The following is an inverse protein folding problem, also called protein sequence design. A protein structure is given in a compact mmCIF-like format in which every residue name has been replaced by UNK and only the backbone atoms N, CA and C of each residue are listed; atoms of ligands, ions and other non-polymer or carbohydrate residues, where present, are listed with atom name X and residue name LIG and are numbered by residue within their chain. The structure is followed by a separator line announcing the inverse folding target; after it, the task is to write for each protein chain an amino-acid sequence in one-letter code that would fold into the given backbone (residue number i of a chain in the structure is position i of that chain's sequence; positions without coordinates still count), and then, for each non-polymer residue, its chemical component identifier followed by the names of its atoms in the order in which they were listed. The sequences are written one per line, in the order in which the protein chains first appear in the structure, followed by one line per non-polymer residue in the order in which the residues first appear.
data_IF_507422661788
#
_entry.id   IF_507422661788
#
_cell.length_a   1.000
_cell.length_b   1.000
_cell.length_c   1.000
_cell.angle_alpha   90.00
_cell.angle_beta   90.00
_cell.angle_gamma   90.00
#
_symmetry.space_group_name_H-M   'P 1'
#
loop_
_entity.id
_entity.type
_entity.pdbx_description
1 polymer ?
#
# COMPACT_ATOMS: atom_id res chain seq x y z
N UNK A 1 13.07 48.54 30.21
CA UNK A 1 12.86 47.98 28.51
C UNK A 1 12.50 46.50 28.28
N UNK A 2 11.34 46.23 28.39
CA UNK A 2 10.19 44.98 28.30
C UNK A 2 11.14 43.96 26.79
N UNK A 3 11.33 42.85 26.85
CA UNK A 3 11.88 42.04 25.88
C UNK A 3 10.91 40.91 25.38
N UNK A 4 10.17 41.35 24.19
CA UNK A 4 9.11 40.50 23.94
C UNK A 4 8.98 38.91 24.04
N UNK A 5 8.66 38.50 25.13
CA UNK A 5 8.30 37.46 25.61
C UNK A 5 7.13 36.93 24.48
N UNK A 6 7.30 36.45 23.22
CA UNK A 6 6.42 35.92 22.21
C UNK A 6 6.73 36.08 21.08
N UNK A 7 8.34 35.43 20.72
CA UNK A 7 9.32 34.75 19.72
C UNK A 7 9.37 33.21 20.00
N UNK A 8 8.91 32.92 21.01
CA UNK A 8 9.22 31.16 21.52
C UNK A 8 8.50 30.67 20.90
N UNK A 9 7.13 30.79 21.09
CA UNK A 9 5.97 29.88 20.49
C UNK A 9 5.52 29.34 19.53
N UNK A 10 6.41 30.76 18.33
CA UNK A 10 5.79 30.26 16.58
C UNK A 10 7.19 29.63 15.96
N UNK A 11 8.26 28.63 16.81
CA UNK A 11 9.16 28.29 16.44
C UNK A 11 9.10 26.72 16.36
N UNK A 12 7.92 26.38 17.65
CA UNK A 12 7.11 25.07 18.09
C UNK A 12 6.79 24.49 17.00
N UNK A 13 5.90 25.09 16.31
CA UNK A 13 4.72 24.72 15.16
C UNK A 13 5.62 24.36 13.88
N UNK A 14 6.98 24.52 13.76
CA UNK A 14 7.19 24.54 12.23
C UNK A 14 7.71 23.08 12.59
N UNK A 15 8.65 22.74 13.88
CA UNK A 15 9.78 21.58 13.73
C UNK A 15 8.26 20.25 13.67
N UNK A 16 6.88 20.26 13.94
CA UNK A 16 6.19 19.19 13.92
C UNK A 16 5.83 18.84 12.80
N UNK A 17 6.45 18.88 11.50
CA UNK A 17 6.33 18.31 10.12
C UNK A 17 7.05 16.81 10.25
N UNK A 18 5.99 15.80 10.89
CA UNK A 18 6.56 14.65 11.37
C UNK A 18 6.30 13.98 9.64
N UNK A 19 7.61 13.60 9.26
CA UNK A 19 7.34 12.93 8.10
C UNK A 19 7.08 11.86 8.10
N UNK A 20 5.63 11.61 7.24
CA UNK A 20 4.85 10.41 7.42
C UNK A 20 6.11 9.41 7.02
N UNK A 21 5.90 8.32 8.11
CA UNK A 21 6.99 7.01 7.71
C UNK A 21 6.53 6.51 5.93
N UNK A 22 7.11 6.37 5.34
CA UNK A 22 7.10 5.68 4.25
C UNK A 22 6.90 4.50 4.16
N UNK A 23 5.91 4.24 3.61
CA UNK A 23 5.26 2.46 2.79
C UNK A 23 5.87 1.06 3.14
N UNK A 24 7.17 1.64 1.89
CA UNK A 24 8.08 0.84 1.91
C UNK A 24 9.34 1.45 2.11
N UNK A 25 10.34 0.86 2.11
CA UNK A 25 11.99 1.01 2.64
C UNK A 25 12.14 1.71 0.54
N UNK A 26 13.45 2.28 0.47
CA UNK A 26 14.11 2.61 -0.35
C UNK A 26 14.60 1.59 -1.41
N UNK A 27 15.30 0.14 -0.42
CA UNK A 27 15.50 -1.16 -0.92
C UNK A 27 14.36 -1.65 -1.54
N UNK A 28 12.84 -1.44 -1.03
CA UNK A 28 12.13 -2.25 -1.79
C UNK A 28 11.46 -1.94 -2.76
N UNK A 29 11.62 -0.21 -2.89
CA UNK A 29 10.75 -0.03 -3.80
C UNK A 29 12.24 -0.49 -5.08
N UNK A 30 13.57 -0.05 -4.94
CA UNK A 30 14.53 -0.42 -6.08
C UNK A 30 14.62 -1.77 -6.44
N UNK A 31 14.07 -2.60 -5.20
CA UNK A 31 14.08 -3.80 -5.77
C UNK A 31 12.75 -4.74 -6.96
N UNK A 32 12.01 -3.68 -6.37
CA UNK A 32 10.81 -3.58 -7.35
C UNK A 32 10.93 -3.20 -8.60
N UNK A 33 11.60 -2.17 -8.62
CA UNK A 33 11.84 -1.52 -10.22
C UNK A 33 12.92 -2.33 -10.97
N UNK A 34 14.20 -2.44 -9.91
CA UNK A 34 14.99 -3.11 -10.95
C UNK A 34 14.40 -4.60 -11.44
N UNK A 35 13.42 -5.68 -10.48
CA UNK A 35 12.88 -6.61 -11.52
C UNK A 35 12.19 -6.61 -12.37
N UNK A 36 11.72 -5.34 -12.79
CA UNK A 36 10.76 -4.96 -13.84
C UNK A 36 11.26 -4.45 -14.88
N UNK A 37 12.91 -3.41 -14.45
CA UNK A 37 13.38 -3.25 -16.32
C UNK A 37 14.38 -4.04 -17.43
N UNK A 38 13.99 -5.23 -17.10
CA UNK A 38 14.26 -6.47 -17.88
C UNK A 38 14.61 -5.72 -19.56
N UNK A 39 16.03 -5.56 -20.04
CA UNK A 39 15.73 -5.29 -21.28
C UNK A 39 15.16 -6.70 -22.39
N UNK A 40 14.91 -6.19 -23.29
CA UNK A 40 14.08 -7.51 -24.09
C UNK A 40 14.86 -8.44 -24.68
N UNK A 41 16.12 -8.79 -24.20
CA UNK A 41 17.65 -9.64 -23.99
C UNK A 41 17.59 -10.58 -23.05
N UNK A 42 17.26 -10.67 -21.89
CA UNK A 42 17.22 -11.05 -20.90
C UNK A 42 16.65 -11.73 -20.04
N UNK A 43 15.96 -13.00 -20.27
CA UNK A 43 14.98 -13.13 -19.03
C UNK A 43 15.61 -13.60 -17.94
N UNK A 44 15.52 -13.14 -16.77
CA UNK A 44 16.13 -13.17 -15.98
C UNK A 44 15.10 -13.51 -15.20
N UNK A 45 15.26 -14.88 -13.99
CA UNK A 45 14.07 -15.84 -13.55
C UNK A 45 12.96 -14.51 -13.12
N UNK A 46 11.82 -14.59 -12.92
CA UNK A 46 10.67 -13.89 -12.36
C UNK A 46 10.88 -13.95 -10.81
N UNK A 47 11.17 -12.75 -10.15
CA UNK A 47 11.36 -12.48 -9.12
C UNK A 47 11.04 -13.94 -8.03
N UNK A 48 11.70 -13.82 -7.16
CA UNK A 48 10.79 -15.54 -5.99
C UNK A 48 9.52 -14.59 -5.86
N UNK A 49 8.77 -15.83 -5.48
CA UNK A 49 7.51 -16.06 -5.11
C UNK A 49 7.20 -15.15 -3.77
N UNK A 50 7.95 -14.64 -3.35
CA UNK A 50 7.83 -13.51 -2.43
C UNK A 50 7.40 -12.01 -2.87
N UNK A 51 7.67 -12.09 -4.18
CA UNK A 51 6.63 -10.33 -4.26
C UNK A 51 5.29 -10.62 -4.65
N UNK A 52 4.44 -11.59 -4.55
CA UNK A 52 3.65 -11.69 -4.90
C UNK A 52 2.68 -10.80 -4.06
N UNK A 53 2.64 -9.23 -3.64
CA UNK A 53 2.15 -8.47 -2.33
C UNK A 53 1.04 -7.65 -3.28
N UNK A 54 -0.27 -7.99 -2.78
CA UNK A 54 -1.26 -6.62 -3.44
C UNK A 54 -0.49 -5.20 -3.03
N UNK A 55 -0.46 -4.79 -4.06
CA UNK A 55 -0.06 -3.04 -4.07
C UNK A 55 -1.47 -2.19 -3.99
N UNK A 56 -1.62 -1.28 -3.03
CA UNK A 56 -3.43 0.23 -3.29
C UNK A 56 -2.41 0.98 -3.49
N UNK A 57 -2.97 1.80 -4.75
CA UNK A 57 -2.39 2.58 -5.38
C UNK A 57 -4.06 4.15 -5.29
N UNK A 58 -3.78 5.54 -5.17
CA UNK A 58 -5.02 6.12 -5.17
C UNK A 58 -5.37 6.81 -6.22
N UNK A 59 -6.26 6.77 -6.90
CA UNK A 59 -6.86 7.56 -8.12
C UNK A 59 -7.87 8.50 -7.99
N UNK A 60 -7.54 9.38 -8.68
CA UNK A 60 -8.44 10.69 -8.99
C UNK A 60 -10.07 10.54 -8.37
N UNK A 61 -10.68 9.77 -8.69
CA UNK A 61 -11.94 9.82 -8.20
C UNK A 61 -12.31 9.35 -6.56
N UNK A 62 -10.96 9.08 -6.14
CA UNK A 62 -11.30 8.79 -4.95
C UNK A 62 -11.15 7.05 -4.83
N UNK A 63 -11.13 6.94 -5.42
CA UNK A 63 -10.56 5.19 -5.56
C UNK A 63 -9.44 4.85 -5.00
N UNK A 64 -9.03 3.13 -4.59
CA UNK A 64 -8.10 2.94 -4.45
C UNK A 64 -8.00 1.70 -5.41
N UNK A 65 -7.47 1.28 -6.11
CA UNK A 65 -6.87 0.73 -7.26
C UNK A 65 -5.98 -0.59 -6.94
N UNK A 66 -6.66 -1.52 -6.59
CA UNK A 66 -6.02 -2.85 -6.15
C UNK A 66 -4.90 -3.61 -7.70
N UNK A 67 -3.20 -3.76 -7.15
CA UNK A 67 -2.56 -3.58 -8.35
C UNK A 67 -1.38 -4.70 -7.72
N UNK A 68 -0.87 -4.92 -8.85
CA UNK A 68 0.80 -5.92 -8.65
C UNK A 68 1.92 -4.61 -9.23
N UNK A 69 3.41 -5.53 -9.20
CA UNK A 69 4.44 -4.55 -10.06
C UNK A 69 4.03 -4.54 -11.28
N UNK A 70 3.86 -5.72 -11.64
CA UNK A 70 4.05 -5.96 -13.08
C UNK A 70 2.67 -4.75 -13.84
N UNK A 71 1.23 -4.71 -13.26
CA UNK A 71 0.59 -3.19 -13.68
C UNK A 71 0.72 -2.50 -13.54
N UNK A 72 1.92 -1.99 -12.32
CA UNK A 72 1.94 -0.25 -12.03
C UNK A 72 3.01 -0.49 -13.52
N UNK A 73 3.96 -0.98 -13.58
CA UNK A 73 4.98 -1.36 -14.85
C UNK A 73 4.28 -0.86 -16.46
N UNK A 74 3.17 -1.43 -16.27
CA UNK A 74 2.37 -1.16 -17.73
C UNK A 74 1.98 -0.15 -17.34
N UNK A 75 1.47 0.48 -16.34
CA UNK A 75 0.58 1.91 -16.18
C UNK A 75 1.83 3.18 -16.42
N UNK A 76 3.31 3.08 -15.88
CA UNK A 76 4.17 3.50 -15.96
C UNK A 76 4.31 3.82 -18.00
N UNK A 77 5.18 2.73 -18.39
CA UNK A 77 5.22 2.84 -19.49
C UNK A 77 4.65 3.21 -20.71
N UNK A 78 3.21 2.89 -20.44
CA UNK A 78 2.58 3.65 -21.35
C UNK A 78 1.43 5.25 -20.99
N UNK A 79 1.43 5.65 -19.47
CA UNK A 79 0.53 6.85 -19.22
C UNK A 79 1.94 7.42 -18.52
N UNK A 80 3.00 7.27 -17.67
CA UNK A 80 3.83 8.04 -16.94
C UNK A 80 4.84 8.24 -16.98
N UNK A 81 5.59 7.37 -18.20
CA UNK A 81 6.79 7.82 -18.58
C UNK A 81 7.68 9.12 -18.99
N UNK A 82 6.53 10.13 -19.47
CA UNK A 82 7.00 11.21 -19.76
C UNK A 82 7.02 12.63 -18.21
N UNK A 83 6.75 11.63 -17.25
CA UNK A 83 6.20 12.73 -16.08
C UNK A 83 7.49 12.13 -14.99
N UNK A 84 7.92 11.17 -14.92
CA UNK A 84 8.80 10.59 -13.75
C UNK A 84 10.08 9.96 -14.82
N UNK A 85 11.22 10.33 -14.06
CA UNK A 85 12.48 10.02 -15.43
C UNK A 85 12.90 8.36 -14.97
N UNK A 86 11.87 7.55 -13.86
CA UNK A 86 12.33 6.02 -13.87
C UNK A 86 11.02 5.56 -12.73
N UNK A 87 11.34 4.10 -13.39
CA UNK A 87 9.72 3.31 -13.03
C UNK A 87 10.14 3.41 -11.06
N UNK A 88 11.79 3.68 -11.01
CA UNK A 88 11.67 3.17 -9.37
C UNK A 88 10.88 4.89 -8.77
N UNK A 89 10.99 5.84 -9.57
CA UNK A 89 10.64 7.18 -8.94
C UNK A 89 9.50 7.45 -9.39
N UNK A 90 8.22 6.36 -10.23
CA UNK A 90 6.88 6.21 -10.43
C UNK A 90 6.62 5.32 -8.91
N UNK A 91 7.26 4.33 -8.96
CA UNK A 91 7.02 3.76 -7.65
C UNK A 91 6.77 4.53 -6.03
N UNK A 92 7.50 5.03 -6.08
CA UNK A 92 8.36 5.59 -4.87
C UNK A 92 7.33 6.85 -4.59
N UNK A 93 6.66 7.52 -5.86
CA UNK A 93 5.56 8.78 -5.87
C UNK A 93 4.41 7.92 -5.38
N UNK A 94 3.48 6.77 -5.78
CA UNK A 94 2.33 6.24 -5.89
C UNK A 94 2.07 5.32 -4.81
N UNK A 95 3.46 4.47 -4.56
CA UNK A 95 3.23 3.47 -3.31
C UNK A 95 3.57 4.94 -1.30
N UNK A 96 4.61 5.72 -2.00
CA UNK A 96 4.92 6.07 -0.50
C UNK A 96 4.51 7.65 -0.11
N UNK A 97 4.02 8.49 -1.30
CA UNK A 97 4.09 10.11 -1.21
C UNK A 97 2.38 10.24 -1.79
N UNK A 98 1.71 9.55 -1.65
CA UNK A 98 0.55 9.33 -1.89
C UNK A 98 0.45 10.12 -2.93
N UNK A 99 0.78 9.69 -4.43
CA UNK A 99 0.45 10.46 -5.54
C UNK A 99 -0.52 9.91 -6.42
N UNK A 100 -1.59 10.46 -6.88
CA UNK A 100 -2.90 9.84 -7.10
C UNK A 100 -2.53 9.85 -8.81
N UNK A 101 -2.82 8.88 -9.21
CA UNK A 101 -3.07 8.47 -10.32
C UNK A 101 -4.21 8.71 -11.47
N UNK A 102 -4.49 9.06 -12.35
CA UNK A 102 -5.54 9.83 -13.12
C UNK A 102 -6.18 8.40 -13.33
N UNK A 103 -7.55 8.44 -13.28
CA UNK A 103 -8.52 7.31 -13.49
C UNK A 103 -8.73 7.51 -15.28
N UNK A 104 -8.73 7.97 -15.85
CA UNK A 104 -9.03 8.23 -16.85
C UNK A 104 -7.75 6.87 -17.70
N UNK A 105 -6.69 6.95 -17.20
CA UNK A 105 -6.08 6.12 -17.45
C UNK A 105 -6.08 4.71 -17.28
N UNK A 106 -7.25 4.00 -16.24
CA UNK A 106 -7.45 3.02 -15.82
C UNK A 106 -9.10 2.50 -16.15
N UNK A 107 -9.66 3.40 -17.04
CA UNK A 107 -11.14 3.00 -17.59
C UNK A 107 -11.37 1.62 -18.09
N UNK A 108 -12.06 1.14 -17.54
CA UNK A 108 -12.51 -0.25 -18.26
C UNK A 108 -12.33 -1.40 -18.69
N UNK A 109 -10.98 -1.25 -18.91
CA UNK A 109 -10.31 -1.84 -20.53
C UNK A 109 -9.20 -2.82 -18.99
N UNK A 110 -8.25 -2.11 -18.32
CA UNK A 110 -7.66 -2.44 -17.77
C UNK A 110 -8.05 -3.02 -16.54
N UNK A 111 -8.51 -4.43 -16.77
CA UNK A 111 -9.05 -5.95 -15.83
C UNK A 111 -8.65 -5.02 -14.50
N UNK A 112 -8.11 -4.09 -13.94
CA UNK A 112 -7.76 -3.92 -12.36
C UNK A 112 -9.35 -3.96 -11.61
N UNK A 113 -8.96 -4.50 -10.37
CA UNK A 113 -10.10 -4.47 -9.89
C UNK A 113 -9.98 -2.83 -8.51
N UNK A 114 -10.75 -1.82 -8.85
CA UNK A 114 -11.06 -0.42 -8.24
C UNK A 114 -12.23 -1.09 -6.81
N UNK A 115 -12.00 0.12 -5.96
CA UNK A 115 -13.04 0.26 -5.01
C UNK A 115 -13.23 1.15 -3.90
N UNK A 116 -13.90 1.27 -3.26
CA UNK A 116 -13.98 2.94 -2.64
C UNK A 116 -13.81 2.31 -0.87
N UNK A 117 -12.96 3.30 -0.18
CA UNK A 117 -13.02 2.87 1.06
C UNK A 117 -14.60 2.83 2.00
N UNK A 118 -14.84 2.10 2.81
CA UNK A 118 -15.66 1.69 3.16
C UNK A 118 -15.90 2.72 4.73
N UNK A 119 -16.71 3.37 4.96
CA UNK A 119 -16.40 4.77 5.24
C UNK A 119 -16.58 4.77 7.45
N UNK A 120 -17.51 3.13 7.04
CA UNK A 120 -18.00 2.83 8.51
C UNK A 120 -16.33 1.91 8.95
N UNK A 121 -16.14 1.13 8.41
CA UNK A 121 -14.70 0.40 8.93
C UNK A 121 -13.29 1.12 8.78
N UNK A 122 -13.27 2.57 7.88
CA UNK A 122 -12.29 3.86 8.23
C UNK A 122 -12.69 4.64 9.81
N UNK A 123 -13.69 4.58 9.76
CA UNK A 123 -14.41 5.62 11.06
C UNK A 123 -13.88 4.75 12.05
N UNK A 124 -14.02 3.33 12.28
CA UNK A 124 -14.15 2.27 13.22
C UNK A 124 -12.25 2.28 13.16
N UNK A 125 -11.36 2.38 12.87
CA UNK A 125 -10.05 2.03 12.61
C UNK A 125 -9.57 3.38 12.89
N UNK A 126 -9.90 4.25 12.81
CA UNK A 126 -8.88 6.06 13.20
C UNK A 126 -9.35 5.75 14.71
N UNK A 127 -10.96 5.25 15.28
CA UNK A 127 -11.02 5.22 16.81
C UNK A 127 -10.54 4.17 17.53
N UNK A 128 -10.78 3.01 17.04
CA UNK A 128 -9.66 1.81 17.88
C UNK A 128 -8.27 1.98 17.20
N UNK A 129 -7.32 2.49 16.65
CA UNK A 129 -6.11 2.26 16.22
C UNK A 129 -5.67 0.57 15.55
N UNK A 130 -4.80 0.43 15.12
CA UNK A 130 -4.39 -0.48 14.79
C UNK A 130 -4.28 -2.06 15.22
N UNK A 131 -3.25 -1.87 16.34
CA UNK A 131 -3.90 -3.12 17.59
C UNK A 131 -4.88 -3.47 17.66
N UNK A 132 -6.19 -2.99 17.92
CA UNK A 132 -7.37 -2.89 18.65
C UNK A 132 -8.38 -3.49 17.02
N UNK A 133 -7.55 -3.14 16.02
CA UNK A 133 -8.26 -3.65 14.67
C UNK A 133 -8.07 -4.85 14.04
N UNK A 134 -6.52 -5.22 14.84
CA UNK A 134 -6.08 -6.69 14.45
C UNK A 134 -6.53 -7.43 15.08
N UNK A 135 -7.28 -7.13 16.43
CA UNK A 135 -7.91 -8.13 17.16
C UNK A 135 -9.00 -8.24 16.55
N UNK A 136 -10.25 -7.12 16.42
CA UNK A 136 -11.30 -7.79 15.88
C UNK A 136 -11.30 -8.18 14.07
N UNK A 137 -10.56 -7.89 13.42
CA UNK A 137 -10.56 -8.82 11.95
C UNK A 137 -9.77 -9.96 11.80
N UNK A 138 -8.87 -10.32 12.79
CA UNK A 138 -7.52 -11.34 13.17
C UNK A 138 -8.26 -12.50 13.57
N UNK A 139 -7.76 -13.82 13.48
CA UNK A 139 -7.81 -15.14 14.22
C UNK A 139 -6.20 -15.87 14.13
N UNK A 140 -6.15 -16.31 15.13
CA UNK A 140 -4.69 -17.70 15.07
C UNK A 140 -5.05 -18.73 14.16
N UNK A 141 -4.75 -19.20 13.44
CA UNK A 141 -5.17 -20.83 13.01
C UNK A 141 -4.74 -21.66 13.71
N UNK A 142 -4.54 -22.96 13.50
CA UNK A 142 -3.85 -23.96 14.20
C UNK A 142 -2.55 -24.34 14.22
N UNK A 143 -2.04 -23.29 13.26
CA UNK A 143 -0.49 -23.26 12.78
C UNK A 143 0.10 -22.07 13.69
N UNK A 144 -0.65 -21.92 14.40
CA UNK A 144 0.08 -20.11 15.09
C UNK A 144 0.30 -19.03 14.10
N UNK A 145 -0.52 -19.33 13.08
CA UNK A 145 -0.14 -17.91 12.20
C UNK A 145 -1.30 -17.13 12.07
N UNK A 146 -1.37 -15.71 12.06
CA UNK A 146 -2.50 -14.55 11.56
C UNK A 146 -3.14 -14.78 10.58
N UNK A 147 -4.45 -14.89 10.21
CA UNK A 147 -5.21 -14.59 9.54
C UNK A 147 -6.42 -14.03 9.34
N UNK A 148 -6.91 -13.33 8.42
CA UNK A 148 -8.22 -12.92 8.33
C UNK A 148 -9.63 -13.76 8.84
N UNK A 149 -10.39 -12.71 9.71
CA UNK A 149 -11.09 -13.41 10.23
C UNK A 149 -12.24 -13.37 9.07
N UNK A 150 -12.14 -13.91 8.26
CA UNK A 150 -13.22 -13.76 7.02
C UNK A 150 -14.48 -14.00 7.41
N UNK A 151 -15.06 -15.01 8.15
CA UNK A 151 -16.23 -14.67 8.93
C UNK A 151 -17.27 -14.08 9.56
N UNK A 152 -16.32 -12.98 9.72
CA UNK A 152 -17.23 -11.54 10.32
C UNK A 152 -17.32 -10.46 9.04
N UNK A 153 -16.43 -10.66 7.81
CA UNK A 153 -16.93 -9.34 6.81
C UNK A 153 -17.32 -9.79 5.70
N UNK A 154 -17.76 -8.66 5.88
CA UNK A 154 -19.36 -8.48 4.77
C UNK A 154 -19.04 -8.46 3.32
N UNK A 155 -19.68 -8.54 2.08
CA UNK A 155 -19.25 -7.93 0.84
C UNK A 155 -18.70 -6.99 0.74
N UNK A 156 -17.85 -6.32 0.52
CA UNK A 156 -17.23 -4.78 -0.48
C UNK A 156 -16.30 -4.27 1.17
N UNK A 157 -16.70 -5.13 2.17
CA UNK A 157 -15.70 -4.55 3.42
C UNK A 157 -14.13 -5.15 2.85
N UNK A 158 -14.10 -6.00 2.89
CA UNK A 158 -12.83 -7.03 2.62
C UNK A 158 -11.48 -5.98 2.01
N UNK A 159 -11.65 -5.63 1.06
CA UNK A 159 -10.64 -4.76 0.21
C UNK A 159 -10.52 -3.29 0.95
N UNK A 160 -11.55 -2.64 1.82
CA UNK A 160 -11.26 -1.62 2.77
C UNK A 160 -10.41 -2.33 3.66
N UNK A 161 -10.24 -3.78 4.35
CA UNK A 161 -10.02 -3.89 5.79
C UNK A 161 -8.31 -4.17 5.19
N UNK A 162 -8.16 -4.26 3.87
CA UNK A 162 -6.80 -5.29 2.75
C UNK A 162 -6.07 -4.06 2.94
N UNK A 163 -6.73 -2.99 2.97
CA UNK A 163 -5.87 -1.50 2.42
C UNK A 163 -5.55 -0.79 3.63
N UNK A 164 -6.44 -1.12 4.76
CA UNK A 164 -6.04 -0.14 6.18
C UNK A 164 -4.86 -0.96 6.91
N UNK A 165 -4.18 -2.60 6.69
CA UNK A 165 -3.20 -3.15 7.27
C UNK A 165 -2.29 -3.26 6.27
N UNK A 166 -2.38 -2.78 4.95
CA UNK A 166 -1.44 -2.49 4.08
C UNK A 166 -0.97 -1.00 4.14
N UNK A 167 -1.52 0.08 4.46
CA UNK A 167 -1.04 1.47 4.73
C UNK A 167 -0.88 1.24 6.31
N UNK A 168 -0.80 0.64 7.25
CA UNK A 168 -0.38 0.16 8.59
C UNK A 168 1.21 -1.48 8.58
N UNK A 169 2.12 -1.33 6.97
CA UNK A 169 3.16 -2.05 6.91
C UNK A 169 2.32 -3.75 7.42
N UNK A 170 1.20 -3.64 6.98
CA UNK A 170 0.91 -5.03 7.08
C UNK A 170 0.40 -5.80 5.76
N UNK A 171 1.38 -6.87 5.41
CA UNK A 171 0.98 -7.45 3.70
C UNK A 171 -0.36 -8.78 4.20
N UNK A 172 -0.90 -8.70 2.71
CA UNK A 172 -1.72 -10.24 2.92
C UNK A 172 -1.03 -11.55 2.03
N UNK A 173 -1.02 -12.54 2.34
CA UNK A 173 -0.63 -13.93 1.77
C UNK A 173 -1.58 -14.93 1.50
N UNK A 174 -2.64 -15.04 0.33
CA UNK A 174 -2.98 -16.00 0.07
C UNK A 174 -3.07 -17.51 0.18
N UNK A 175 -3.64 -18.14 0.60
CA UNK A 175 -3.28 -20.00 0.25
C UNK A 175 -4.90 -20.19 -0.46
N UNK A 176 -4.45 -20.48 -1.59
CA UNK A 176 -5.62 -20.56 -2.44
C UNK A 176 -6.49 -21.56 -2.41
N UNK A 177 -5.57 -22.46 -1.19
CA UNK A 177 -6.14 -24.03 -1.66
C UNK A 177 -6.82 -24.20 -0.34
N UNK A 178 -6.69 -23.59 0.54
CA UNK A 178 -7.46 -23.16 2.23
C UNK A 178 -8.20 -21.98 1.94
N UNK A 179 -8.42 -21.38 1.32
CA UNK A 179 -9.04 -19.67 1.04
C UNK A 179 -8.70 -19.19 2.23
N UNK A 180 -7.49 -18.87 2.84
CA UNK A 180 -6.99 -18.66 4.31
C UNK A 180 -5.90 -17.32 3.51
N UNK A 181 -6.20 -15.96 3.85
CA UNK A 181 -5.62 -14.94 3.81
C UNK A 181 -4.88 -14.59 5.41
N UNK A 182 -3.30 -15.11 4.93
CA UNK A 182 -2.13 -14.65 6.20
C UNK A 182 -1.91 -13.31 6.10
N UNK A 183 -1.71 -12.37 7.25
CA UNK A 183 -1.86 -11.36 7.50
C UNK A 183 -0.28 -11.66 7.83
N UNK A 184 0.61 -10.68 7.48
CA UNK A 184 2.08 -10.77 7.86
C UNK A 184 2.92 -9.36 8.08
N UNK A 185 4.09 -8.92 8.78
CA UNK A 185 4.44 -7.87 9.15
C UNK A 185 5.44 -7.63 7.82
N UNK A 186 4.76 -6.48 6.97
CA UNK A 186 5.94 -6.49 5.67
C UNK A 186 7.19 -6.46 5.78
N UNK A 187 8.03 -5.99 6.63
CA UNK A 187 9.41 -6.58 7.13
C UNK A 187 9.92 -8.01 6.94
N UNK A 188 8.57 -8.98 7.02
CA UNK A 188 8.93 -10.63 7.02
C UNK A 188 8.34 -10.46 5.67
N UNK A 189 7.40 -10.41 5.06
CA UNK A 189 7.12 -10.56 3.86
C UNK A 189 8.65 -10.38 3.07
N UNK A 190 10.01 -9.74 2.81
CA UNK A 190 10.82 -9.46 2.46
C UNK A 190 12.48 -10.45 2.65
N UNK A 191 11.88 -11.18 3.91
CA UNK A 191 13.39 -11.76 4.36
C UNK A 191 13.33 -13.38 4.00
#
# INVERSE_FOLDING_TARGET
MKIKSSFFVSICLLLSCESKKPNFSKEIIKNFSELSEVNDTLVKAPPPTTYQIDLFVKTSDKEILLSSVSELLFLYKNHYYLKFDSFSKFLNAVLNQDYILDSKVHNKRTYLESFKVNPNIEKDFNRIGIEMFLRKYSKTTASKRVAIKREIIKEGEYSTIAYILFKNGYDLSSDCYLGIDYIRKRKESFK
#
